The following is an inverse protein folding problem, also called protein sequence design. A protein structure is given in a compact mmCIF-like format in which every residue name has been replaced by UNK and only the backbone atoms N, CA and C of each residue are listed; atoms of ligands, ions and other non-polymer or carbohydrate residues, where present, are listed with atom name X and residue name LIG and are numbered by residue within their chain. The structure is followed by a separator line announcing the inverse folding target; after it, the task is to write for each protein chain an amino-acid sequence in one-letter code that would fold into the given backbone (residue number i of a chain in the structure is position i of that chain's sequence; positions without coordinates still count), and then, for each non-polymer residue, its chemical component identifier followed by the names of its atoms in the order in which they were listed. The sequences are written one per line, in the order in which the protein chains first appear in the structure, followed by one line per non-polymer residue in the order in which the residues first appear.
data_IF_777437716291
#
_entry.id   IF_777437716291
#
_cell.length_a   1.000
_cell.length_b   1.000
_cell.length_c   1.000
_cell.angle_alpha   90.00
_cell.angle_beta   90.00
_cell.angle_gamma   90.00
#
_symmetry.space_group_name_H-M   'P 1'
#
loop_
_entity.id
_entity.type
_entity.pdbx_description
1 polymer ?
#
# COMPACT_ATOMS: atom_id res chain seq x y z
N UNK A 1 27.85 3.33 -13.82
CA UNK A 1 27.10 4.68 -13.79
C UNK A 1 26.04 3.58 -12.77
N UNK A 2 25.49 3.60 -11.47
CA UNK A 2 24.40 3.07 -10.88
C UNK A 2 24.06 4.41 -10.46
N UNK A 3 22.94 4.70 -11.18
CA UNK A 3 22.16 5.68 -10.70
C UNK A 3 21.35 5.15 -9.39
N UNK A 4 22.07 5.86 -8.61
CA UNK A 4 21.31 5.46 -6.90
C UNK A 4 19.86 5.42 -7.28
N UNK A 5 19.16 4.73 -6.83
CA UNK A 5 17.70 4.75 -6.84
C UNK A 5 17.50 4.42 -5.73
N UNK A 6 16.33 5.11 -4.95
CA UNK A 6 15.76 4.75 -3.63
C UNK A 6 15.08 3.12 -3.65
N UNK A 7 15.67 2.44 -3.04
CA UNK A 7 15.44 1.14 -2.78
C UNK A 7 15.20 0.75 -1.22
N UNK A 8 14.09 -0.53 -1.12
CA UNK A 8 14.02 -0.56 0.11
C UNK A 8 14.26 -2.11 0.30
N UNK A 9 14.57 -2.40 0.68
CA UNK A 9 15.25 -4.35 1.08
C UNK A 9 16.10 -4.75 -0.50
N UNK A 10 16.60 -3.54 -0.75
CA UNK A 10 17.26 -4.09 -1.94
C UNK A 10 16.32 -3.96 -3.54
N UNK A 11 15.03 -3.59 -3.33
CA UNK A 11 13.71 -3.58 -4.82
C UNK A 11 13.25 -2.33 -4.53
N UNK A 12 13.07 -1.96 -5.89
CA UNK A 12 12.42 -0.62 -6.57
C UNK A 12 11.02 -0.37 -5.88
N UNK A 13 10.99 0.67 -5.76
CA UNK A 13 9.94 1.19 -5.36
C UNK A 13 8.30 0.72 -5.85
N UNK A 14 8.19 0.23 -7.39
CA UNK A 14 6.96 -0.38 -7.72
C UNK A 14 7.06 -1.46 -7.26
N UNK A 15 8.36 -2.01 -7.56
CA UNK A 15 8.10 -3.96 -6.82
C UNK A 15 7.58 -3.85 -5.88
N UNK A 16 8.03 -3.11 -4.69
CA UNK A 16 7.37 -2.83 -3.04
C UNK A 16 5.94 -2.48 -3.70
N UNK A 17 5.26 -1.43 -4.40
CA UNK A 17 4.47 -1.56 -4.78
C UNK A 17 3.21 -2.61 -4.70
N UNK A 18 3.54 -3.45 -5.89
CA UNK A 18 3.29 -4.72 -6.76
C UNK A 18 3.22 -5.80 -5.55
N UNK A 19 4.32 -5.79 -4.57
CA UNK A 19 3.98 -6.56 -3.39
C UNK A 19 3.21 -6.38 -2.11
N UNK A 20 3.29 -5.26 -2.28
CA UNK A 20 2.25 -4.77 -0.89
C UNK A 20 0.66 -4.65 -2.33
N UNK A 21 0.13 -4.79 -2.99
CA UNK A 21 -0.79 -4.92 -3.84
C UNK A 21 -0.97 -6.47 -3.57
N UNK A 22 -0.07 -7.31 -3.86
CA UNK A 22 -0.61 -8.73 -3.82
C UNK A 22 -0.97 -9.33 -2.44
N UNK A 23 -0.01 -8.65 -1.69
CA UNK A 23 -0.22 -9.37 0.13
C UNK A 23 -1.82 -8.47 0.51
N UNK A 24 -2.35 -7.45 -0.14
CA UNK A 24 -3.90 -7.17 0.08
C UNK A 24 -4.69 -7.97 -0.59
N UNK A 25 -4.08 -8.26 -1.88
CA UNK A 25 -4.95 -9.38 -2.59
C UNK A 25 -5.30 -10.38 -1.88
N UNK A 26 -4.04 -11.45 -1.25
CA UNK A 26 -3.87 -12.46 -0.42
C UNK A 26 -4.56 -12.27 0.46
N UNK A 27 -4.62 -11.33 1.65
CA UNK A 27 -5.41 -11.30 2.37
C UNK A 27 -7.26 -10.84 2.25
N UNK A 28 -7.31 -10.08 1.32
CA UNK A 28 -9.09 -10.05 0.91
C UNK A 28 -9.27 -11.11 0.48
N UNK A 29 -9.25 -12.17 -0.36
CA UNK A 29 -9.68 -13.38 -0.74
C UNK A 29 -9.27 -14.10 0.44
N UNK A 30 -8.42 -14.66 0.99
CA UNK A 30 -8.50 -15.26 2.21
C UNK A 30 -9.50 -14.90 3.53
N UNK A 31 -9.39 -13.49 3.64
CA UNK A 31 -10.70 -12.74 4.77
C UNK A 31 -12.16 -13.66 3.93
N UNK A 32 -12.03 -13.08 3.18
CA UNK A 32 -13.46 -14.10 2.23
C UNK A 32 -13.83 -15.24 2.12
N UNK A 33 -12.60 -15.79 1.63
CA UNK A 33 -13.14 -17.55 1.96
C UNK A 33 -12.94 -17.94 3.54
N UNK A 34 -12.65 -17.21 4.71
CA UNK A 34 -12.57 -17.57 6.33
C UNK A 34 -13.67 -16.97 6.25
N UNK A 35 -14.59 -16.29 6.07
CA UNK A 35 -15.88 -15.59 6.33
C UNK A 35 -16.84 -16.14 5.56
N UNK A 36 -16.74 -17.76 5.19
CA UNK A 36 -17.80 -18.85 4.44
C UNK A 36 -18.07 -17.86 3.31
N UNK A 37 -17.16 -16.92 3.16
CA UNK A 37 -18.20 -16.66 1.87
C UNK A 37 -19.48 -15.29 1.90
N UNK A 38 -19.32 -15.29 3.22
CA UNK A 38 -20.65 -14.72 3.57
C UNK A 38 -20.70 -12.63 3.95
N UNK A 39 -19.59 -12.82 3.50
CA UNK A 39 -18.87 -10.75 3.49
C UNK A 39 -18.05 -9.85 2.65
N UNK A 40 -18.83 -9.61 1.24
CA UNK A 40 -18.11 -8.50 0.78
C UNK A 40 -17.10 -7.90 1.23
N UNK A 41 -17.68 -7.65 2.13
CA UNK A 41 -16.61 -5.86 2.82
C UNK A 41 -15.57 -6.59 3.53
N UNK A 42 -15.44 -8.25 3.68
CA UNK A 42 -14.15 -8.46 3.94
C UNK A 42 -13.00 -8.69 2.89
N UNK A 43 -13.85 -8.32 1.63
CA UNK A 43 -12.79 -7.92 0.71
C UNK A 43 -12.01 -6.42 0.51
N UNK A 44 -12.69 -5.50 1.62
CA UNK A 44 -12.46 -3.83 1.54
C UNK A 44 -10.81 -3.71 1.24
N UNK A 45 -9.66 -5.00 1.72
CA UNK A 45 -8.60 -4.73 1.55
C UNK A 45 -7.63 -5.05 0.75
N UNK A 46 -8.42 -5.74 -0.30
CA UNK A 46 -8.03 -6.15 -2.01
C UNK A 46 -8.74 -4.81 -2.53
N UNK A 47 -10.03 -4.21 -2.67
CA UNK A 47 -10.50 -3.05 -3.01
C UNK A 47 -10.07 -1.87 -2.93
N UNK A 48 -9.00 -1.58 -1.70
CA UNK A 48 -8.15 -0.46 -1.51
C UNK A 48 -6.91 -1.19 -2.13
N UNK A 49 -5.87 -1.86 -1.80
CA UNK A 49 -4.67 -1.96 -1.87
C UNK A 49 -4.42 -2.62 -3.69
N UNK A 50 -6.06 -3.27 -4.12
CA UNK A 50 -5.52 -3.71 -5.23
C UNK A 50 -4.74 -2.68 -6.89
N UNK A 51 -5.72 -1.47 -6.18
CA UNK A 51 -4.92 -0.56 -7.08
C UNK A 51 -3.30 -0.34 -6.68
N UNK A 52 -3.33 -0.51 -5.94
CA UNK A 52 -2.00 -0.06 -5.51
C UNK A 52 -0.96 -0.96 -6.06
N UNK A 53 -1.07 -2.47 -6.48
CA UNK A 53 -0.26 -3.23 -6.88
C UNK A 53 -0.83 -3.20 -8.60
N UNK A 54 -2.03 -2.63 -8.98
CA UNK A 54 -1.82 -2.69 -10.23
C UNK A 54 -1.16 -1.40 -10.88
N UNK A 55 -0.90 -0.29 -10.05
CA UNK A 55 -0.14 1.29 -10.52
C UNK A 55 0.89 0.48 -10.23
N UNK A 56 1.68 -0.42 -9.20
CA UNK A 56 3.13 -0.42 -9.06
C UNK A 56 3.48 -1.23 -10.33
N UNK A 57 2.93 -2.11 -11.09
CA UNK A 57 2.97 -2.81 -12.10
C UNK A 57 2.77 -2.31 -13.53
N UNK A 58 1.58 -1.08 -13.24
CA UNK A 58 1.63 -0.12 -14.61
C UNK A 58 2.65 0.58 -14.45
N UNK A 59 3.62 1.35 -13.62
CA UNK A 59 4.79 2.20 -13.52
C UNK A 59 6.41 1.38 -13.91
N UNK A 60 5.94 -0.05 -13.43
CA UNK A 60 7.02 -0.84 -14.62
C UNK A 60 7.14 -0.69 -15.53
N UNK A 61 5.90 -1.10 -16.44
CA UNK A 61 5.83 -1.34 -17.78
C UNK A 61 5.82 0.11 -18.25
N UNK A 62 5.85 1.21 -17.80
CA UNK A 62 5.36 2.76 -18.74
C UNK A 62 6.57 3.54 -17.57
N UNK A 63 7.86 3.89 -17.37
CA UNK A 63 8.83 4.34 -16.79
C UNK A 63 8.93 5.70 -17.17
N UNK A 64 7.89 6.11 -18.53
CA UNK A 64 8.05 7.71 -18.94
C UNK A 64 6.78 7.98 -17.71
N UNK A 65 5.76 7.46 -17.30
CA UNK A 65 5.00 7.88 -16.62
C UNK A 65 4.98 7.94 -14.69
N UNK A 66 6.39 7.06 -14.50
CA UNK A 66 6.12 6.25 -12.77
C UNK A 66 5.92 7.38 -12.02
N UNK A 67 6.69 8.98 -12.04
CA UNK A 67 6.15 9.42 -11.53
C UNK A 67 4.64 9.86 -10.81
N UNK A 68 3.65 9.68 -11.77
CA UNK A 68 2.70 9.63 -11.93
C UNK A 68 1.68 8.76 -10.86
N UNK A 69 2.12 7.60 -11.67
CA UNK A 69 1.73 5.85 -11.02
C UNK A 69 1.90 6.20 -9.36
N UNK A 70 3.01 6.62 -9.20
CA UNK A 70 3.46 6.69 -7.57
C UNK A 70 2.60 7.09 -6.89
N UNK A 71 2.41 8.62 -7.44
CA UNK A 71 2.10 9.24 -6.46
C UNK A 71 0.42 9.21 -6.80
N UNK A 72 -0.26 8.60 -7.33
CA UNK A 72 -1.51 7.78 -7.10
C UNK A 72 -1.64 6.98 -6.36
N UNK A 73 -0.73 5.68 -6.66
CA UNK A 73 -0.36 4.97 -5.54
C UNK A 73 -0.43 4.66 -4.53
N UNK A 74 0.66 6.21 -3.60
CA UNK A 74 0.75 6.60 -2.58
C UNK A 74 -0.71 6.96 -2.33
N UNK A 75 -1.30 7.69 -2.67
CA UNK A 75 -2.33 8.41 -2.19
C UNK A 75 -3.85 7.15 -2.19
N UNK A 76 -3.42 5.31 -2.65
CA UNK A 76 -4.63 4.61 -2.45
C UNK A 76 -3.59 4.23 -1.10
N UNK A 77 -2.27 4.03 -1.07
CA UNK A 77 -1.82 3.91 0.50
C UNK A 77 -2.29 4.81 1.58
N UNK A 78 -2.37 5.93 1.46
CA UNK A 78 -2.93 6.66 2.68
C UNK A 78 -4.21 6.50 2.56
N UNK A 79 -5.01 6.42 2.04
CA UNK A 79 -6.70 5.96 1.88
C UNK A 79 -6.60 4.70 2.85
N UNK A 80 -5.85 3.57 2.51
CA UNK A 80 -5.68 1.98 3.03
C UNK A 80 -5.32 2.68 4.84
N UNK A 81 -4.57 3.08 4.99
CA UNK A 81 -4.05 3.73 6.75
C UNK A 81 -5.10 4.08 7.26
N UNK A 82 -5.82 5.46 6.79
CA UNK A 82 -7.08 6.04 6.85
C UNK A 82 -8.47 5.23 7.00
N UNK A 83 -8.43 4.54 6.02
CA UNK A 83 -9.74 3.29 6.48
C UNK A 83 -9.53 2.10 7.79
N UNK A 84 -8.17 1.99 7.99
CA UNK A 84 -7.54 1.34 8.83
C UNK A 84 -7.28 1.93 10.31
N UNK A 85 -7.79 3.66 10.07
CA UNK A 85 -8.36 3.86 11.47
C UNK A 85 -9.56 3.42 12.45
N UNK A 86 -10.15 3.16 11.55
CA UNK A 86 -11.79 2.68 11.97
C UNK A 86 -10.90 1.33 13.45
N UNK A 87 -10.42 0.83 12.79
CA UNK A 87 -9.34 -0.14 13.55
C UNK A 87 -9.71 0.20 15.43
N UNK A 88 -9.33 1.65 16.10
CA UNK A 88 -9.81 2.06 17.19
C UNK A 88 -11.05 1.89 17.32
N UNK A 89 -12.00 2.30 16.53
CA UNK A 89 -13.37 2.28 17.15
C UNK A 89 -13.77 1.22 17.30
N UNK A 90 -13.68 -0.05 16.38
CA UNK A 90 -14.20 -1.53 16.42
C UNK A 90 -13.68 -1.92 18.18
N UNK A 91 -12.29 -1.64 18.60
CA UNK A 91 -11.49 -1.88 19.59
C UNK A 91 -12.06 -1.69 21.01
N UNK A 92 -12.57 -0.33 20.96
CA UNK A 92 -13.11 0.62 22.09
C UNK A 92 -14.65 0.15 21.69
N UNK A 93 -15.40 -0.16 20.50
CA UNK A 93 -17.09 -1.06 20.82
C UNK A 93 -17.14 -2.37 21.36
N UNK A 94 -16.00 -3.04 21.30
CA UNK A 94 -15.96 -4.42 21.64
C UNK A 94 -16.55 -5.26 21.44
N UNK A 95 -17.81 -5.26 20.19
CA UNK A 95 -17.99 -5.76 18.97
C UNK A 95 -17.44 -6.28 18.00
N UNK A 96 -16.27 -6.45 18.02
CA UNK A 96 -15.56 -6.59 16.33
C UNK A 96 -15.00 -8.38 16.15
N UNK A 97 -15.28 -8.82 16.03
CA UNK A 97 -14.86 -10.19 14.98
C UNK A 97 -13.38 -10.12 15.08
N UNK A 98 -12.82 -11.13 15.04
CA UNK A 98 -11.26 -11.28 14.62
C UNK A 98 -11.02 -10.86 13.46
N UNK A 99 -12.01 -11.36 12.52
CA UNK A 99 -11.29 -11.39 11.28
C UNK A 99 -11.53 -9.71 10.85
N UNK A 100 -12.40 -8.92 11.70
CA UNK A 100 -12.96 -7.53 10.86
C UNK A 100 -11.59 -7.03 11.88
N UNK A 101 -11.31 -6.96 13.19
CA UNK A 101 -10.09 -6.69 13.62
C UNK A 101 -8.74 -6.39 13.13
N UNK A 102 -8.60 -7.66 12.81
CA UNK A 102 -7.25 -8.33 11.53
C UNK A 102 -7.48 -7.77 10.16
N UNK A 103 -8.44 -7.10 9.86
CA UNK A 103 -8.15 -6.72 8.62
C UNK A 103 -8.01 -5.35 8.37
N UNK A 104 -8.83 -4.81 9.74
CA UNK A 104 -8.53 -3.30 9.71
C UNK A 104 -7.11 -2.64 9.81
N UNK A 105 -6.22 -3.89 10.80
CA UNK A 105 -5.42 -3.70 11.41
C UNK A 105 -3.98 -4.10 10.31
N UNK A 106 -4.59 -4.87 9.43
CA UNK A 106 -3.40 -4.92 8.20
C UNK A 106 -4.14 -3.57 6.99
N UNK A 107 -4.57 -3.01 6.53
CA UNK A 107 -5.08 -2.00 6.23
C UNK A 107 -3.94 -0.96 6.56
N UNK A 108 -4.44 -0.77 8.04
CA UNK A 108 -3.70 0.51 8.89
C UNK A 108 -2.38 0.43 9.05
N UNK A 109 -1.76 -0.70 9.32
CA UNK A 109 -0.43 -1.26 9.22
C UNK A 109 0.82 -0.95 7.78
N UNK A 110 -0.19 -1.82 6.94
CA UNK A 110 0.43 -2.31 5.92
C UNK A 110 0.49 -0.54 4.97
N UNK A 111 -0.87 -0.34 5.00
CA UNK A 111 -1.34 1.14 4.29
C UNK A 111 -0.14 2.61 4.77
N UNK A 112 -0.07 2.19 6.15
CA UNK A 112 0.46 3.43 6.66
C UNK A 112 2.12 3.22 6.35
N UNK A 113 2.92 1.93 6.58
CA UNK A 113 4.17 1.36 5.93
C UNK A 113 4.69 2.07 4.54
N UNK A 114 3.63 1.33 3.69
CA UNK A 114 3.55 1.34 2.37
C UNK A 114 3.58 2.91 2.09
N UNK A 115 3.23 3.74 2.85
CA UNK A 115 2.46 5.37 2.89
C UNK A 115 3.84 5.83 2.57
N UNK A 116 4.46 5.68 4.12
CA UNK A 116 5.75 6.13 4.69
C UNK A 116 6.94 5.90 3.73
N UNK A 117 7.31 4.28 2.90
CA UNK A 117 8.26 4.04 2.17
C UNK A 117 8.32 5.22 0.83
N UNK A 118 6.72 5.36 0.25
CA UNK A 118 6.65 6.28 -1.22
C UNK A 118 7.07 7.86 -0.45
N UNK A 119 6.56 8.25 0.65
CA UNK A 119 7.00 9.69 0.99
C UNK A 119 8.69 9.59 0.76
N UNK A 120 9.46 8.48 1.49
CA UNK A 120 10.81 8.34 1.54
C UNK A 120 11.42 8.79 0.45
N UNK A 121 10.80 8.17 -0.61
CA UNK A 121 10.76 7.76 -2.07
C UNK A 121 11.34 9.39 -2.66
N UNK A 122 10.08 10.12 -2.35
CA UNK A 122 10.08 11.33 -2.82
C UNK A 122 11.07 12.42 -2.13
N UNK A 123 11.06 12.37 -1.17
CA UNK A 123 12.32 13.10 -0.26
C UNK A 123 13.64 12.80 -1.04
N UNK A 124 14.12 11.66 -1.17
CA UNK A 124 15.49 10.99 -1.12
C UNK A 124 15.36 11.08 -3.03
N UNK A 125 14.37 11.63 -3.57
CA UNK A 125 14.44 12.00 -5.35
C UNK A 125 14.61 13.80 -4.99
N UNK A 126 13.67 14.10 -4.38
CA UNK A 126 14.25 15.62 -4.12
C UNK A 126 15.52 16.10 -3.54
N UNK A 127 16.47 15.30 -2.91
CA UNK A 127 17.32 15.94 -2.14
C UNK A 127 18.51 15.13 -3.61
N UNK A 128 18.60 13.87 -4.36
CA UNK A 128 19.40 14.09 -5.28
C UNK A 128 19.28 14.75 -6.21
N UNK A 129 18.08 15.60 -6.90
CA UNK A 129 17.71 16.99 -7.58
C UNK A 129 18.03 17.86 -7.13
N UNK A 130 18.65 18.44 -5.96
CA UNK A 130 19.33 19.91 -5.35
C UNK A 130 20.90 19.12 -5.14
N UNK A 131 21.11 18.26 -5.14
CA UNK A 131 22.64 17.45 -5.04
C UNK A 131 23.10 17.95 -6.72
N UNK A 132 22.37 17.81 -7.75
CA UNK A 132 22.97 17.46 -8.86
C UNK A 132 22.87 18.66 -9.67
N UNK A 133 21.87 20.36 -8.79
CA UNK A 133 21.83 21.31 -9.46
C UNK A 133 23.13 21.81 -8.67
N UNK A 134 24.04 21.69 -7.88
CA UNK A 134 24.29 22.19 -6.50
C UNK A 134 26.04 21.63 -7.04
#
# INVERSE_FOLDING_TARGET
MSEDAYTVAGRNMPEISMAVGLIFAAWGIGAYVISDMASITAMIPMFMGGPIGLLGFMSMKMPVKRKTFMHISAMFGLICALGGLRLFQILMGGDGTNLLIASHAVLLVLGSIYTYFCVQSFRWARKQREAAEA
#
